data_IF_762025203218
#
_entry.id   IF_762025203218
#
_cell.length_a   1.000
_cell.length_b   1.000
_cell.length_c   1.000
_cell.angle_alpha   90.00
_cell.angle_beta   90.00
_cell.angle_gamma   90.00
#
_symmetry.space_group_name_H-M   'P 1'
#
loop_
_entity.id
_entity.type
_entity.pdbx_description
1 polymer ?
#
# COMPACT_ATOMS: atom_id res chain seq x y z
N UNK A 1 -8.41 -5.63 -2.45
CA UNK A 1 -8.68 -5.13 -1.77
C UNK A 1 -9.37 -5.43 -0.24
N UNK A 2 -9.09 -5.33 1.00
CA UNK A 2 -9.77 -6.05 1.79
C UNK A 2 -10.55 -5.70 2.23
N UNK A 3 -11.71 -5.98 2.61
CA UNK A 3 -13.39 -5.74 3.02
C UNK A 3 -13.27 -6.12 4.37
N UNK A 4 -13.69 -5.56 5.26
CA UNK A 4 -13.92 -5.79 6.67
C UNK A 4 -15.25 -5.65 7.36
N UNK A 5 -15.40 -6.65 7.54
CA UNK A 5 -16.82 -7.29 8.42
C UNK A 5 -16.82 -7.70 9.35
N UNK A 6 -17.93 -6.82 9.93
CA UNK A 6 -18.27 -7.06 11.49
C UNK A 6 -19.59 -6.68 11.66
N UNK A 7 -20.38 -7.59 12.59
CA UNK A 7 -22.22 -6.92 12.58
C UNK A 7 -22.94 -6.65 11.93
N UNK A 8 -23.04 -7.07 10.85
CA UNK A 8 -23.47 -6.18 9.30
C UNK A 8 -23.31 -5.46 8.77
N UNK A 9 -22.21 -4.87 8.93
CA UNK A 9 -21.16 -3.31 8.70
C UNK A 9 -20.08 -3.82 8.30
N UNK A 10 -19.87 -3.06 6.89
CA UNK A 10 -18.99 -3.51 6.06
C UNK A 10 -18.21 -2.19 5.41
N UNK A 11 -16.70 -2.21 5.40
CA UNK A 11 -15.73 -1.21 5.23
C UNK A 11 -15.03 -1.64 4.23
N UNK A 12 -14.87 -0.72 3.15
CA UNK A 12 -13.70 -0.68 2.50
C UNK A 12 -12.30 -0.17 2.96
N UNK A 13 -11.47 -0.84 2.86
CA UNK A 13 -9.69 -0.50 2.76
C UNK A 13 -8.94 -0.86 1.20
N UNK A 14 -9.18 0.66 1.03
CA UNK A 14 -8.21 0.55 -0.38
C UNK A 14 -6.32 0.67 0.18
N UNK A 15 -6.49 -0.86 0.15
CA UNK A 15 -4.88 -1.02 0.76
C UNK A 15 -3.91 -0.55 -0.93
N UNK A 16 -3.16 0.88 -0.39
CA UNK A 16 -2.15 1.05 -1.47
C UNK A 16 -0.97 -0.02 -0.90
N UNK A 17 -0.28 -0.19 -1.99
CA UNK A 17 1.30 -1.21 -1.88
C UNK A 17 2.13 -0.31 -0.93
N UNK A 18 2.86 -1.01 0.09
CA UNK A 18 4.13 0.15 0.81
C UNK A 18 3.61 1.34 1.83
N UNK A 19 2.32 1.20 1.77
CA UNK A 19 1.50 2.46 2.99
C UNK A 19 1.13 2.31 4.08
N UNK A 20 1.66 1.34 4.95
CA UNK A 20 1.35 0.42 5.96
C UNK A 20 0.21 -0.33 5.81
N UNK A 21 -0.18 -1.12 5.00
CA UNK A 21 -1.88 -1.80 4.98
C UNK A 21 -1.62 -2.89 5.70
N UNK A 22 -0.66 -3.70 5.11
CA UNK A 22 -0.40 -4.65 6.24
C UNK A 22 -0.72 -5.03 8.06
N UNK A 23 -0.16 -3.74 8.52
CA UNK A 23 -0.09 -3.21 9.82
C UNK A 23 -1.71 -2.75 10.18
N UNK A 24 -2.77 -2.40 9.65
CA UNK A 24 -4.16 -1.80 9.48
C UNK A 24 -4.91 -3.27 9.48
N UNK A 25 -4.95 -4.12 8.43
CA UNK A 25 -4.99 -5.41 8.19
C UNK A 25 -5.20 -6.26 9.46
N UNK A 26 -4.06 -6.39 10.36
CA UNK A 26 -3.55 -7.00 11.50
C UNK A 26 -4.14 -6.21 12.68
N UNK A 27 -4.54 -5.07 13.13
CA UNK A 27 -5.26 -4.30 13.80
C UNK A 27 -6.34 -4.73 13.83
N UNK A 28 -7.25 -4.71 12.61
CA UNK A 28 -8.94 -5.45 12.27
C UNK A 28 -9.13 -6.35 12.25
N UNK A 29 -7.70 -7.59 12.25
CA UNK A 29 -8.40 -9.06 12.74
C UNK A 29 -8.06 -8.88 14.09
N UNK A 30 -7.13 -8.28 14.40
CA UNK A 30 -7.36 -8.82 15.88
C UNK A 30 -7.79 -7.93 16.67
N UNK A 31 -8.53 -7.09 16.19
CA UNK A 31 -10.41 -6.43 16.63
C UNK A 31 -11.15 -6.82 16.40
N UNK A 32 -11.52 -8.13 16.05
CA UNK A 32 -12.22 -9.39 15.31
C UNK A 32 -13.08 -8.93 14.35
N UNK A 33 -12.38 -8.36 13.61
CA UNK A 33 -13.12 -8.11 12.00
C UNK A 33 -12.72 -9.00 11.13
N UNK A 34 -13.46 -9.83 10.44
CA UNK A 34 -13.38 -10.58 9.35
C UNK A 34 -12.79 -9.84 8.20
N UNK A 35 -12.02 -10.44 7.09
CA UNK A 35 -11.17 -9.72 6.37
C UNK A 35 -11.48 -11.05 5.17
N UNK A 36 -11.88 -9.99 3.95
CA UNK A 36 -12.30 -10.68 2.50
C UNK A 36 -11.43 -9.58 1.70
N UNK A 37 -11.32 -10.68 0.39
CA UNK A 37 -10.45 -10.31 -0.69
C UNK A 37 -9.25 -9.83 -0.14
N UNK A 38 -8.88 -11.16 0.45
CA UNK A 38 -7.26 -10.55 0.52
C UNK A 38 -6.73 -12.71 0.46
N UNK A 39 -5.89 -12.03 -0.39
CA UNK A 39 -5.33 -13.53 -0.71
C UNK A 39 -3.96 -13.38 0.12
N UNK A 40 -3.60 -14.16 0.94
CA UNK A 40 -2.71 -14.71 2.30
C UNK A 40 -1.74 -15.89 1.17
N UNK A 41 -0.78 -15.35 1.05
CA UNK A 41 0.49 -16.45 0.34
C UNK A 41 0.91 -17.32 1.32
N UNK A 42 0.44 -17.28 2.50
CA UNK A 42 0.70 -18.44 3.68
C UNK A 42 0.40 -19.44 3.12
N UNK A 43 -0.45 -20.31 2.26
CA UNK A 43 -1.70 -21.53 2.09
C UNK A 43 -1.50 -22.29 0.95
N UNK A 44 -0.43 -22.19 0.45
CA UNK A 44 0.08 -23.02 -0.87
C UNK A 44 0.03 -22.42 -2.31
N UNK A 45 -0.51 -22.96 -3.55
CA UNK A 45 -0.51 -22.55 -4.73
C UNK A 45 -1.43 -21.19 -4.63
N UNK A 46 -0.88 -19.99 -4.85
CA UNK A 46 -1.79 -18.92 -5.10
C UNK A 46 -2.87 -18.71 -6.07
N UNK A 47 -4.03 -18.71 -6.17
CA UNK A 47 -4.91 -18.43 -7.34
C UNK A 47 -4.50 -16.85 -7.85
N UNK A 48 -3.86 -16.19 -7.34
CA UNK A 48 -2.98 -14.65 -8.09
C UNK A 48 -2.70 -14.98 -9.32
N UNK A 49 -1.68 -15.94 -9.38
CA UNK A 49 -1.62 -16.56 -11.06
C UNK A 49 -2.37 -16.40 -11.90
N UNK A 50 -3.32 -16.66 -12.14
CA UNK A 50 -5.04 -16.67 -12.74
C UNK A 50 -5.36 -14.73 -13.03
N UNK A 51 -4.79 -13.94 -12.18
CA UNK A 51 -5.09 -12.60 -11.87
C UNK A 51 -3.86 -11.57 -12.53
N UNK A 52 -4.81 -10.23 -13.21
CA UNK A 52 -3.46 -9.54 -13.54
C UNK A 52 -2.77 -9.18 -11.92
N UNK A 53 -3.59 -9.04 -10.65
CA UNK A 53 -2.97 -8.57 -9.20
C UNK A 53 -3.75 -9.03 -8.32
N UNK A 54 -2.94 -8.80 -7.31
CA UNK A 54 -3.63 -9.45 -6.10
C UNK A 54 -5.14 -8.96 -5.56
N UNK A 55 -6.22 -9.38 -4.87
CA UNK A 55 -7.46 -8.92 -4.22
C UNK A 55 -7.03 -7.58 -3.57
N UNK A 56 -6.07 -7.90 -2.80
CA UNK A 56 -5.54 -6.77 -1.71
C UNK A 56 -4.77 -5.38 -2.69
N UNK A 57 -4.29 -5.45 -3.49
CA UNK A 57 -4.12 -4.60 -4.48
C UNK A 57 -4.85 -3.88 -5.95
N UNK A 58 -6.06 -3.89 -6.01
CA UNK A 58 -6.84 -3.36 -6.65
C UNK A 58 -7.02 -2.01 -7.00
N UNK A 59 -6.91 -1.47 -8.04
CA UNK A 59 -7.03 0.09 -8.08
C UNK A 59 -8.24 0.78 -8.75
N UNK A 60 -8.66 1.80 -8.45
CA UNK A 60 -9.69 2.29 -8.48
C UNK A 60 -10.82 1.87 -9.35
N UNK A 61 -10.60 1.94 -10.89
CA UNK A 61 -11.11 1.55 -11.90
C UNK A 61 -11.55 0.09 -11.43
N UNK A 62 -10.97 -0.64 -11.16
CA UNK A 62 -11.27 -2.27 -10.85
C UNK A 62 -11.96 -2.43 -9.91
N UNK A 63 -12.11 -1.34 -8.39
CA UNK A 63 -12.87 -1.51 -7.89
C UNK A 63 -14.43 -1.07 -7.83
N UNK A 64 -14.52 -0.10 -8.51
CA UNK A 64 -15.53 0.77 -9.15
C UNK A 64 -16.11 -0.37 -10.29
N UNK A 65 -15.26 -1.07 -10.84
CA UNK A 65 -16.07 -2.52 -11.89
C UNK A 65 -16.98 -3.68 -10.67
N UNK A 66 -15.84 -3.93 -9.62
CA UNK A 66 -16.85 -5.04 -9.03
C UNK A 66 -17.23 -4.47 -7.98
N UNK A 67 -17.36 -3.70 -7.45
CA UNK A 67 -18.39 -3.10 -6.16
C UNK A 67 -19.34 -1.50 -6.26
N UNK A 68 -20.09 -1.86 -5.56
CA UNK A 68 -20.56 -0.95 -5.32
C UNK A 68 -20.74 0.03 -4.28
N UNK A 69 -19.87 1.74 -4.19
CA UNK A 69 -19.10 1.93 -3.04
C UNK A 69 -20.29 2.56 -2.71
N UNK A 70 -21.43 2.91 -2.67
CA UNK A 70 -22.37 3.51 -1.48
C UNK A 70 -22.85 2.27 -0.81
N UNK A 71 -22.49 0.95 -1.06
CA UNK A 71 -22.89 0.13 0.04
C UNK A 71 -21.81 -0.16 1.21
N UNK A 72 -20.40 0.70 1.11
CA UNK A 72 -20.00 0.69 2.62
C UNK A 72 -20.23 1.62 3.45
N UNK A 73 -20.41 1.14 4.69
CA UNK A 73 -20.38 1.79 5.79
C UNK A 73 -19.77 3.07 6.27
N UNK A 74 -18.05 2.07 4.84
CA UNK A 74 -17.12 3.57 4.91
C UNK A 74 -15.83 2.86 3.63
N UNK A 75 -15.54 4.13 3.02
CA UNK A 75 -14.15 3.65 2.42
C UNK A 75 -13.21 4.54 3.23
N UNK A 76 -11.80 3.97 3.14
CA UNK A 76 -10.43 4.39 3.62
C UNK A 76 -9.49 3.76 2.90
N UNK A 77 -8.12 4.92 3.08
CA UNK A 77 -7.28 4.63 2.59
C UNK A 77 -6.01 5.45 3.27
N UNK A 78 -4.98 4.50 2.82
CA UNK A 78 -3.91 4.78 3.59
C UNK A 78 -2.42 5.51 1.98
N UNK A 79 -1.91 6.48 2.69
CA UNK A 79 -1.15 6.36 1.46
C UNK A 79 0.50 7.06 2.14
N UNK A 80 1.90 7.17 1.42
CA UNK A 80 3.18 7.32 2.14
C UNK A 80 3.87 8.54 0.79
N UNK A 81 4.30 9.11 1.54
CA UNK A 81 5.39 9.92 0.89
C UNK A 81 6.25 8.97 -0.57
N UNK A 82 5.68 9.65 -1.99
CA UNK A 82 6.05 8.93 -2.96
C UNK A 82 7.57 8.25 -2.93
N UNK A 83 8.43 9.09 -2.33
CA UNK A 83 9.92 8.94 -2.82
C UNK A 83 10.17 7.77 -1.25
N UNK A 84 9.81 7.98 -0.39
CA UNK A 84 9.82 6.95 0.71
C UNK A 84 8.96 5.28 0.68
N UNK A 85 7.75 6.23 -0.09
CA UNK A 85 7.30 4.35 -0.67
C UNK A 85 8.40 3.41 -1.68
N UNK A 86 8.75 4.31 -2.49
CA UNK A 86 9.82 3.68 -3.76
C UNK A 86 10.64 3.12 -3.06
N UNK A 87 11.37 3.86 -2.01
CA UNK A 87 12.41 3.52 -1.20
C UNK A 87 12.20 1.93 -0.66
N UNK A 88 10.43 1.78 -0.05
CA UNK A 88 10.32 0.81 0.44
C UNK A 88 10.19 -0.55 -0.22
N UNK A 89 9.72 -0.34 -1.40
CA UNK A 89 9.36 -1.05 -2.61
C UNK A 89 10.38 -1.76 -2.71
N UNK A 90 11.97 -0.40 -3.31
CA UNK A 90 13.03 -1.46 -3.94
C UNK A 90 13.64 -2.23 -2.72
N UNK A 91 13.67 -1.66 -1.53
CA UNK A 91 14.32 -2.52 -0.80
C UNK A 91 13.25 -4.35 -0.18
N UNK A 92 12.16 -3.87 -0.57
CA UNK A 92 11.46 -5.06 -0.79
C UNK A 92 11.70 -6.43 -2.45
N UNK A 93 12.27 -5.46 -2.79
CA UNK A 93 12.68 -6.41 -4.04
C UNK A 93 14.07 -7.08 -4.48
N UNK A 94 15.03 -6.25 -3.24
CA UNK A 94 16.14 -6.33 -3.24
C UNK A 94 16.85 -7.04 -1.88
N UNK A 95 16.10 -8.00 -1.16
CA UNK A 95 16.26 -8.30 0.16
C UNK A 95 17.79 -9.38 0.36
N UNK A 96 17.80 -9.82 -0.87
CA UNK A 96 19.42 -10.39 -1.02
C UNK A 96 20.59 -9.58 -0.73
N UNK A 97 19.97 -8.92 -1.79
CA UNK A 97 21.37 -7.92 -2.15
C UNK A 97 21.12 -6.59 -1.95
N UNK A 98 20.44 -6.05 -0.65
CA UNK A 98 20.18 -4.60 -1.06
C UNK A 98 21.54 -3.93 -0.68
N UNK A 99 21.77 -3.58 -1.72
CA UNK A 99 22.81 -2.02 -2.55
C UNK A 99 22.15 -0.73 -1.96
N UNK A 100 22.58 0.17 -1.07
CA UNK A 100 22.03 1.63 -0.37
C UNK A 100 22.43 2.40 -1.51
N UNK A 101 23.10 2.01 -2.69
CA UNK A 101 24.60 2.76 -3.27
C UNK A 101 23.05 3.85 -4.54
N UNK A 102 23.22 4.88 -5.59
CA UNK A 102 22.31 5.68 -6.13
C UNK A 102 22.57 4.82 -7.26
N UNK A 103 23.49 4.36 -7.87
CA UNK A 103 24.24 4.09 -8.94
C UNK A 103 23.13 2.52 -9.28
N UNK A 104 23.08 1.38 -7.98
CA UNK A 104 22.78 0.33 -7.95
C UNK A 104 20.98 0.45 -7.80
N UNK A 105 20.62 1.48 -6.93
CA UNK A 105 18.83 2.24 -6.98
C UNK A 105 18.78 2.44 -8.40
N UNK A 106 19.39 3.55 -9.02
CA UNK A 106 19.22 3.65 -10.51
C UNK A 106 19.05 2.50 -11.29
N UNK A 107 19.72 1.74 -11.47
CA UNK A 107 19.70 0.95 -12.82
C UNK A 107 18.51 -0.48 -12.03
N UNK A 108 18.29 -0.31 -10.93
CA UNK A 108 17.15 -1.31 -10.83
C UNK A 108 15.67 -0.70 -11.22
N UNK A 109 15.54 0.56 -11.00
CA UNK A 109 14.87 2.23 -11.05
C UNK A 109 13.98 1.55 -12.85
N UNK A 110 15.76 2.22 -13.56
CA UNK A 110 15.19 1.71 -14.70
C UNK A 110 14.67 0.47 -15.52
N UNK A 111 15.10 -0.78 -14.79
CA UNK A 111 14.46 -2.09 -15.23
C UNK A 111 12.78 -2.24 -14.90
N UNK A 112 12.68 -1.20 -13.64
CA UNK A 112 10.95 -1.23 -13.20
C UNK A 112 10.60 -0.83 -13.96
N UNK A 113 10.78 0.78 -13.91
CA UNK A 113 9.96 1.52 -15.02
C UNK A 113 9.79 1.03 -16.09
N UNK A 114 10.65 0.19 -17.38
CA UNK A 114 10.79 -0.50 -18.53
C UNK A 114 9.58 -1.26 -17.98
N UNK A 115 9.19 -2.39 -17.08
CA UNK A 115 8.71 -3.27 -17.19
C UNK A 115 7.19 -2.59 -16.48
N UNK A 116 6.93 -1.57 -16.02
CA UNK A 116 5.63 -1.03 -15.53
C UNK A 116 5.29 -0.08 -17.20
N UNK A 117 6.08 0.36 -17.66
CA UNK A 117 5.53 0.82 -19.08
C UNK A 117 4.93 -0.32 -20.47
N UNK A 118 5.09 -1.54 -19.73
CA UNK A 118 4.83 -2.79 -20.65
C UNK A 118 3.56 -3.30 -19.95
N UNK A 119 3.81 -3.72 -18.62
CA UNK A 119 2.46 -4.05 -17.93
C UNK A 119 2.34 -3.08 -16.60
N UNK A 120 1.43 -1.99 -16.17
CA UNK A 120 1.26 -1.44 -15.28
C UNK A 120 0.55 -2.44 -14.38
N UNK A 121 0.62 -3.33 -14.54
CA UNK A 121 0.19 -4.57 -13.11
C UNK A 121 1.41 -5.26 -12.16
N UNK A 122 3.01 -4.97 -13.00
CA UNK A 122 4.09 -5.71 -12.99
C UNK A 122 4.05 -4.89 -11.27
N UNK A 123 4.94 -5.96 -10.53
CA UNK A 123 5.20 -6.05 -9.47
C UNK A 123 3.61 -5.74 -7.80
N UNK A 124 2.86 -6.43 -9.10
CA UNK A 124 1.38 -6.59 -8.32
C UNK A 124 0.99 -5.06 -7.53
N UNK A 125 1.08 -4.26 -8.72
CA UNK A 125 0.67 -2.45 -8.71
C UNK A 125 1.19 -2.00 -8.11
N UNK A 126 2.91 -2.68 -7.21
CA UNK A 126 3.53 -1.34 -6.59
C UNK A 126 4.11 -0.66 -6.88
N UNK A 127 4.41 -0.44 -8.69
CA UNK A 127 4.94 1.25 -8.89
C UNK A 127 3.80 1.83 -9.27
N UNK A 128 2.51 1.43 -9.54
CA UNK A 128 1.28 2.24 -9.88
C UNK A 128 1.08 3.67 -8.68
N UNK A 129 0.88 4.92 -9.49
CA UNK A 129 0.37 5.85 -8.76
C UNK A 129 -0.40 5.59 -7.56
N UNK A 130 -0.71 6.12 -6.44
CA UNK A 130 -1.28 6.33 -5.43
C UNK A 130 -2.64 6.94 -5.97
N UNK A 131 -2.28 8.09 -6.50
CA UNK A 131 -4.06 8.52 -6.63
C UNK A 131 -4.49 8.09 -7.66
N UNK A 132 -4.06 6.76 -8.29
CA UNK A 132 -4.79 5.54 -9.34
C UNK A 132 -5.70 4.57 -8.50
N UNK A 133 -5.00 4.82 -7.20
CA UNK A 133 -6.43 3.90 -5.96
C UNK A 133 -7.18 4.57 -5.66
N UNK A 134 -6.88 6.25 -5.81
CA UNK A 134 -8.40 7.07 -4.52
C UNK A 134 -9.44 6.62 -5.28
N UNK A 135 -10.12 6.69 -4.45
CA UNK A 135 -11.85 6.28 -4.67
C UNK A 135 -12.53 7.71 -3.83
N UNK A 136 -13.54 8.58 -5.13
CA UNK A 136 -13.65 9.56 -4.50
C UNK A 136 -14.90 9.37 -2.95
N UNK A 137 -14.48 10.17 -2.09
CA UNK A 137 -15.09 9.92 -1.04
C UNK A 137 -14.35 9.27 -0.15
N UNK A 138 -13.32 8.40 -0.47
CA UNK A 138 -12.47 7.12 0.79
C UNK A 138 -11.79 8.18 1.43
N UNK A 139 -11.74 8.23 2.93
CA UNK A 139 -10.95 9.12 3.91
C UNK A 139 -9.58 8.49 3.50
N UNK A 140 -8.69 9.71 3.62
CA UNK A 140 -7.10 9.31 3.46
C UNK A 140 -6.55 9.62 4.96
N UNK A 141 -5.47 8.57 4.99
CA UNK A 141 -4.46 8.82 6.37
C UNK A 141 -3.52 8.76 5.36
N UNK A 142 -2.58 9.77 5.99
CA UNK A 142 -0.94 9.85 5.41
C UNK A 142 -0.22 8.76 6.52
N UNK A 143 0.56 8.16 6.39
CA UNK A 143 1.23 6.92 6.86
C UNK A 143 2.57 7.52 8.06
N UNK A 144 2.64 9.15 7.51
CA UNK A 144 3.92 9.57 8.05
C UNK A 144 3.16 10.13 9.68
N UNK A 145 1.47 10.29 9.13
CA UNK A 145 0.93 11.27 10.67
C UNK A 145 1.02 9.78 11.84
N UNK A 146 1.58 8.65 11.46
CA UNK A 146 1.05 8.09 12.47
C UNK A 146 0.15 6.58 12.12
N UNK A 147 -0.17 5.42 11.85
CA UNK A 147 -1.28 4.48 11.83
C UNK A 147 -2.17 4.30 13.62
N UNK A 148 -1.37 4.23 14.34
CA UNK A 148 -2.23 4.87 15.75
C UNK A 148 -3.10 6.30 15.45
N UNK A 149 -2.78 7.36 15.28
CA UNK A 149 -3.68 8.29 14.86
C UNK A 149 -4.78 7.84 13.92
N UNK A 150 -4.56 6.91 12.74
CA UNK A 150 -5.53 6.72 11.87
C UNK A 150 -6.66 6.18 12.64
N UNK A 151 -6.25 4.99 13.50
CA UNK A 151 -6.85 4.09 14.13
C UNK A 151 -7.64 4.92 14.87
N UNK A 152 -7.22 5.65 16.18
CA UNK A 152 -7.93 6.57 16.97
C UNK A 152 -9.49 7.24 16.08
N UNK A 153 -8.99 7.61 14.75
CA UNK A 153 -9.86 8.90 13.72
C UNK A 153 -11.19 7.63 13.66
N UNK A 154 -10.22 6.14 12.85
CA UNK A 154 -11.32 5.13 12.82
C UNK A 154 -12.49 4.51 13.70
N UNK A 155 -11.93 5.07 14.87
CA UNK A 155 -12.75 4.65 16.19
C UNK A 155 -13.73 5.63 16.05
N UNK A 156 -13.45 6.81 16.23
CA UNK A 156 -13.80 8.48 16.44
C UNK A 156 -15.29 8.49 15.38
N UNK A 157 -14.49 8.09 14.16
CA UNK A 157 -15.79 8.64 13.17
C UNK A 157 -16.94 7.18 12.55
N UNK A 158 -16.66 6.58 13.21
CA UNK A 158 -16.77 5.24 12.66
C UNK A 158 -17.49 3.69 13.62
N UNK A 159 -17.15 4.34 15.10
CA UNK A 159 -17.56 3.89 15.61
C UNK A 159 -17.21 1.66 15.83
N UNK A 160 -15.62 1.75 15.38
CA UNK A 160 -15.13 0.54 15.19
C UNK A 160 -14.91 -0.53 16.49
N UNK A 161 -14.30 -0.08 17.50
CA UNK A 161 -13.74 -0.58 18.78
C UNK A 161 -12.47 -1.43 18.14
N UNK A 162 -11.94 -0.89 17.24
CA UNK A 162 -10.47 -0.90 16.87
C UNK A 162 -9.39 -1.23 18.01
N UNK A 163 -8.29 -2.40 18.40
CA UNK A 163 -7.15 -2.08 19.33
C UNK A 163 -5.94 -0.94 18.57
N UNK A 164 -6.14 0.27 19.64
CA UNK A 164 -5.13 1.06 19.47
C UNK A 164 -3.76 0.64 19.18
N UNK A 165 -3.46 -0.12 19.79
CA UNK A 165 -2.12 -0.18 19.62
C UNK A 165 -1.74 -1.23 18.12
N UNK A 166 -1.21 -0.44 17.39
CA UNK A 166 -0.43 -1.00 16.04
C UNK A 166 0.23 -1.72 16.02
N UNK A 167 0.73 -3.01 15.78
CA UNK A 167 1.76 -4.10 15.86
C UNK A 167 3.02 -3.54 14.96
N UNK A 168 3.75 -3.53 14.95
CA UNK A 168 5.25 -3.31 14.21
C UNK A 168 4.93 -4.51 12.99
N UNK A 169 4.40 -4.29 11.72
CA UNK A 169 4.49 -5.56 10.75
C UNK A 169 5.60 -5.31 10.05
N UNK A 170 6.42 -6.38 9.61
CA UNK A 170 7.44 -6.21 8.80
C UNK A 170 8.55 -5.41 9.12
N UNK A 171 9.42 -5.67 10.38
CA UNK A 171 10.87 -4.83 10.71
C UNK A 171 11.78 -5.86 9.06
N UNK A 172 11.36 -5.22 8.02
CA UNK A 172 12.51 -5.60 7.60
C UNK A 172 13.83 -5.19 7.86
N UNK A 173 14.10 -4.48 8.58
CA UNK A 173 15.60 -4.46 8.87
C UNK A 173 16.16 -6.02 9.34
N UNK A 174 15.49 -6.93 9.92
CA UNK A 174 15.89 -8.15 10.36
C UNK A 174 16.07 -9.19 8.92
N UNK A 175 15.51 -8.89 7.75
CA UNK A 175 15.37 -9.46 6.54
C UNK A 175 16.05 -9.28 5.24
N UNK A 176 16.97 -7.54 5.53
CA UNK A 176 17.86 -7.37 4.48
C UNK A 176 18.96 -6.39 4.93
N UNK A 177 18.86 -6.37 6.20
CA UNK A 177 20.26 -5.92 6.77
C UNK A 177 19.89 -4.22 6.52
N UNK A 178 19.27 -3.83 5.96
CA UNK A 178 19.07 -2.28 5.70
C UNK A 178 18.13 -1.73 5.93
N UNK A 179 17.40 -0.62 6.48
CA UNK A 179 16.03 0.45 6.48
C UNK A 179 16.13 0.75 5.25
N UNK A 180 14.65 1.21 4.72
CA UNK A 180 14.49 1.38 3.28
C UNK A 180 14.73 3.10 3.47
N UNK A 181 14.60 3.85 4.59
CA UNK A 181 15.44 4.79 5.09
C UNK A 181 16.73 5.38 4.54
N UNK A 182 17.52 4.38 4.58
CA UNK A 182 18.82 4.07 4.81
C UNK A 182 19.21 4.24 2.68
N UNK A 183 18.36 3.83 2.16
CA UNK A 183 18.37 3.45 0.45
C UNK A 183 18.33 5.37 0.14
N UNK A 184 19.65 5.17 -0.57
CA UNK A 184 19.87 6.77 -1.26
C UNK A 184 19.06 6.66 -2.43
N UNK A 185 18.68 7.99 -3.19
CA UNK A 185 18.34 7.87 -4.91
C UNK A 185 19.36 9.09 -5.08
N UNK A 186 19.51 8.86 -6.20
CA UNK A 186 19.92 10.33 -7.00
C UNK A 186 19.35 11.18 -7.62
N UNK A 187 20.17 12.14 -7.64
CA UNK A 187 19.19 13.56 -7.71
C UNK A 187 18.21 13.53 -9.25
N UNK A 188 18.60 12.77 -10.03
CA UNK A 188 18.32 11.97 -11.65
C UNK A 188 16.94 11.38 -11.12
N UNK A 189 17.17 10.39 -10.25
CA UNK A 189 15.61 9.58 -9.90
C UNK A 189 14.95 10.14 -9.30
N UNK A 190 15.00 11.19 -8.56
CA UNK A 190 14.60 11.52 -7.57
C UNK A 190 13.50 12.72 -8.79
N UNK A 191 14.06 13.55 -9.61
CA UNK A 191 13.19 14.17 -10.60
C UNK A 191 12.24 13.39 -11.30
N UNK A 192 12.51 11.96 -11.44
CA UNK A 192 11.90 11.01 -12.46
C UNK A 192 10.82 10.80 -11.57
N UNK A 193 10.57 10.00 -10.18
CA UNK A 193 9.87 9.90 -9.25
C UNK A 193 8.81 10.94 -9.35
N UNK A 194 9.11 12.53 -9.00
CA UNK A 194 8.54 13.62 -8.93
C UNK A 194 7.28 13.80 -10.72
N UNK A 195 8.15 13.66 -11.37
CA UNK A 195 7.37 13.25 -12.57
C UNK A 195 6.06 12.39 -12.62
N UNK A 196 6.95 10.93 -12.28
CA UNK A 196 5.68 9.91 -12.18
C UNK A 196 5.01 9.69 -11.56
N UNK A 197 5.08 10.62 -10.01
CA UNK A 197 3.98 10.39 -9.11
C UNK A 197 3.55 11.63 -9.04
N UNK A 198 3.44 12.85 -9.90
CA UNK A 198 3.20 13.97 -9.43
C UNK A 198 1.62 14.22 -9.60
N UNK A 199 0.76 13.60 -9.75
CA UNK A 199 -0.75 13.29 -9.22
C UNK A 199 -0.51 12.86 -7.22
N UNK A 200 0.41 12.26 -7.00
CA UNK A 200 0.46 11.24 -5.79
C UNK A 200 0.79 12.56 -4.93
N UNK A 201 1.93 13.56 -5.27
CA UNK A 201 2.51 14.55 -4.39
C UNK A 201 0.86 15.87 -4.49
N UNK A 202 0.62 16.47 -5.45
CA UNK A 202 -0.73 17.27 -5.67
C UNK A 202 -1.88 16.60 -4.76
N UNK A 203 -2.43 15.48 -4.90
CA UNK A 203 -3.68 14.84 -4.24
C UNK A 203 -3.38 14.96 -2.96
N UNK A 204 -1.79 14.29 -2.43
CA UNK A 204 -1.94 13.85 -1.44
C UNK A 204 -1.22 14.94 -0.26
N UNK A 205 -0.39 16.19 -0.62
CA UNK A 205 -0.27 17.15 -0.14
C UNK A 205 0.90 17.06 0.44
N UNK A 206 1.97 16.66 -0.25
CA UNK A 206 3.24 16.03 -0.19
C UNK A 206 4.84 16.93 -0.61
#
# INVERSE_FOLDING_TARGET
>A
MPVFRRDGRSFLFVHVPKAGGSALERVFATSGWKTHYRDPKEAGPSVNKLRRCSPQHMHRTMLETLFRMERFDGVFMTVREPLSRFRSEYAMRNTEDVAAEPARVDAWADQAFLRYAADPFVFDNHLRPQAEFYVPGAHVYRLEDGLEAAVRDLNARWDLDLVEEVPRVMDRHKASGIASSEVRLSDDLVRRLHTVYTDDFGRFGY
#
